data_IF_178486738046
#
_entry.id   IF_178486738046
#
_cell.length_a   1.000
_cell.length_b   1.000
_cell.length_c   1.000
_cell.angle_alpha   90.00
_cell.angle_beta   90.00
_cell.angle_gamma   90.00
#
_symmetry.space_group_name_H-M   'P 1'
#
loop_
_entity.id
_entity.type
_entity.pdbx_description
1 polymer ?
#
# COMPACT_ATOMS: atom_id res chain seq x y z
N UNK A 1 32.90 -20.14 24.92
CA UNK A 1 31.72 -21.28 24.74
C UNK A 1 30.60 -20.89 23.37
N UNK A 2 31.04 -21.04 22.24
CA UNK A 2 30.09 -20.40 21.06
C UNK A 2 29.54 -22.22 20.29
N UNK A 3 28.77 -21.82 20.65
CA UNK A 3 28.50 -23.22 20.00
C UNK A 3 25.90 -23.54 19.93
N UNK A 4 25.52 -23.64 19.17
CA UNK A 4 24.31 -24.49 18.77
C UNK A 4 23.58 -23.69 19.02
N UNK A 5 23.08 -23.11 17.60
CA UNK A 5 21.01 -22.82 17.16
C UNK A 5 21.61 -23.22 15.60
N UNK A 6 22.11 -24.24 14.76
CA UNK A 6 21.42 -24.37 13.27
C UNK A 6 20.63 -25.54 13.13
N UNK A 7 19.69 -24.97 12.77
CA UNK A 7 18.89 -26.94 12.89
C UNK A 7 17.81 -26.20 12.91
N UNK A 8 16.37 -25.82 10.96
CA UNK A 8 15.73 -26.57 11.08
C UNK A 8 14.63 -25.80 9.82
N UNK A 9 15.78 -25.91 9.02
CA UNK A 9 15.08 -25.49 7.41
C UNK A 9 14.69 -27.01 6.56
N UNK A 10 13.20 -27.11 6.96
CA UNK A 10 13.40 -27.67 5.84
C UNK A 10 13.26 -27.21 4.32
N UNK A 11 13.78 -28.51 3.80
CA UNK A 11 13.67 -28.20 1.74
C UNK A 11 12.16 -28.67 1.87
N UNK A 12 11.42 -27.87 1.25
CA UNK A 12 10.00 -28.20 0.64
C UNK A 12 10.35 -28.83 -1.22
N UNK A 13 10.33 -30.05 -1.29
CA UNK A 13 10.67 -30.72 -2.62
C UNK A 13 9.65 -30.20 -3.19
N UNK A 14 10.33 -30.01 -5.00
CA UNK A 14 8.82 -29.90 -5.72
C UNK A 14 9.10 -31.41 -6.46
N UNK A 15 8.18 -31.35 -7.07
CA UNK A 15 7.81 -32.46 -7.65
C UNK A 15 8.66 -32.49 -9.39
N UNK A 16 9.38 -33.61 -9.67
CA UNK A 16 9.83 -33.55 -10.72
C UNK A 16 9.28 -33.51 -12.36
N UNK A 17 8.74 -32.34 -12.99
CA UNK A 17 8.36 -32.93 -14.04
C UNK A 17 8.85 -33.57 -15.14
N UNK A 18 8.45 -34.98 -15.45
CA UNK A 18 9.08 -35.74 -16.55
C UNK A 18 8.87 -34.98 -18.03
N UNK A 19 9.21 -34.80 -18.45
CA UNK A 19 9.67 -34.06 -19.95
C UNK A 19 8.93 -35.19 -21.01
N UNK A 20 8.15 -35.43 -21.70
CA UNK A 20 8.04 -35.93 -22.84
C UNK A 20 8.63 -35.45 -24.01
N UNK A 21 9.55 -35.97 -24.72
CA UNK A 21 9.89 -35.26 -25.74
C UNK A 21 9.25 -35.82 -27.10
N UNK A 22 8.25 -34.73 -27.54
CA UNK A 22 7.33 -34.36 -28.80
C UNK A 22 8.25 -33.30 -29.65
N UNK A 23 8.47 -33.77 -30.96
CA UNK A 23 8.87 -32.44 -31.77
C UNK A 23 8.01 -31.86 -32.63
N UNK A 24 7.66 -30.49 -31.91
CA UNK A 24 7.23 -29.50 -32.34
C UNK A 24 8.11 -27.52 -32.19
N UNK A 25 8.31 -26.97 -32.70
CA UNK A 25 8.79 -26.12 -32.74
C UNK A 25 7.84 -24.95 -31.48
N UNK A 26 7.98 -25.22 -30.38
CA UNK A 26 7.18 -24.32 -29.73
C UNK A 26 7.69 -23.08 -29.02
N UNK A 27 7.64 -22.36 -30.00
CA UNK A 27 8.19 -20.78 -29.43
C UNK A 27 7.69 -20.43 -28.46
N UNK A 28 8.32 -20.49 -27.69
CA UNK A 28 8.47 -19.99 -25.97
C UNK A 28 8.21 -18.36 -25.87
N UNK A 29 6.92 -17.81 -26.32
CA UNK A 29 6.54 -16.27 -25.87
C UNK A 29 7.00 -16.27 -24.27
N UNK A 30 7.97 -16.18 -24.06
CA UNK A 30 8.64 -15.11 -22.56
C UNK A 30 7.54 -13.93 -22.89
N UNK A 31 6.50 -14.16 -21.79
CA UNK A 31 5.74 -12.96 -21.51
C UNK A 31 7.19 -11.86 -21.01
N UNK A 32 6.75 -10.98 -22.05
CA UNK A 32 8.08 -9.47 -21.34
C UNK A 32 6.57 -9.57 -20.19
N UNK A 33 7.70 -9.66 -19.16
CA UNK A 33 6.76 -8.94 -17.62
C UNK A 33 7.44 -7.37 -17.65
N UNK A 34 6.55 -6.47 -18.45
CA UNK A 34 6.53 -5.08 -18.35
C UNK A 34 6.64 -5.09 -16.61
N UNK A 35 7.90 -4.42 -16.84
CA UNK A 35 8.47 -3.70 -14.74
C UNK A 35 7.02 -3.00 -15.01
N UNK A 36 6.76 -2.81 -13.65
CA UNK A 36 6.08 -1.92 -13.01
C UNK A 36 7.01 -0.83 -12.21
N UNK A 37 6.81 0.29 -12.21
CA UNK A 37 7.64 1.55 -11.90
C UNK A 37 6.79 2.21 -10.83
N UNK A 38 7.13 2.60 -9.92
CA UNK A 38 6.71 3.51 -8.94
C UNK A 38 7.52 4.96 -8.30
N UNK A 39 7.22 5.97 -8.81
CA UNK A 39 7.81 6.92 -8.48
C UNK A 39 7.26 8.02 -7.07
N UNK A 40 7.70 8.64 -5.87
CA UNK A 40 7.24 9.21 -5.27
C UNK A 40 8.20 10.36 -5.19
N UNK A 41 7.18 11.83 -4.93
CA UNK A 41 7.56 13.13 -5.38
C UNK A 41 6.55 13.77 -3.76
N UNK A 42 7.83 14.76 -3.34
CA UNK A 42 6.34 15.49 -2.40
C UNK A 42 6.69 16.75 -2.85
N UNK A 43 5.58 17.29 -3.03
CA UNK A 43 5.64 18.67 -4.17
C UNK A 43 4.80 20.00 -3.16
N UNK A 44 4.91 21.08 -3.35
CA UNK A 44 3.88 21.80 -2.98
C UNK A 44 2.44 21.62 -3.97
N UNK A 45 1.59 22.38 -2.83
CA UNK A 45 0.19 22.35 -3.97
C UNK A 45 0.30 23.01 -4.89
N UNK A 46 1.40 24.33 -4.95
CA UNK A 46 1.28 25.38 -6.49
C UNK A 46 1.54 24.23 -7.54
N UNK A 47 2.90 23.67 -7.48
CA UNK A 47 3.50 22.50 -8.22
C UNK A 47 2.20 21.86 -8.73
N UNK A 48 1.33 21.26 -7.67
CA UNK A 48 0.59 20.06 -8.00
C UNK A 48 -0.43 20.30 -8.96
N UNK A 49 -1.04 21.92 -8.75
CA UNK A 49 -2.16 22.67 -9.36
C UNK A 49 -1.27 22.89 -11.19
N UNK A 50 -0.26 22.94 -11.27
CA UNK A 50 0.16 23.34 -12.07
C UNK A 50 0.39 22.00 -13.23
N UNK A 51 0.83 20.62 -12.51
CA UNK A 51 1.06 19.42 -13.19
C UNK A 51 -0.57 18.78 -13.20
N UNK A 52 -1.51 19.08 -12.67
CA UNK A 52 -2.94 18.54 -12.60
C UNK A 52 -3.76 19.62 -13.72
N UNK A 53 -3.39 20.80 -13.93
CA UNK A 53 -4.11 20.52 -15.47
C UNK A 53 -3.24 20.47 -16.84
N UNK A 54 -1.64 20.02 -16.68
CA UNK A 54 -1.49 19.14 -17.67
C UNK A 54 -1.71 17.84 -17.57
N UNK A 55 -1.66 17.41 -16.76
CA UNK A 55 -2.69 16.32 -16.24
C UNK A 55 -3.91 15.53 -17.00
N UNK A 56 -4.55 16.78 -16.78
CA UNK A 56 -6.47 16.73 -17.19
C UNK A 56 -6.48 17.01 -18.74
N UNK A 57 -5.26 17.53 -19.37
CA UNK A 57 -5.58 17.26 -21.06
C UNK A 57 -5.46 16.00 -21.37
N UNK A 58 -4.75 15.64 -20.71
CA UNK A 58 -3.87 13.63 -21.57
C UNK A 58 -4.37 12.78 -20.60
N UNK A 59 -4.93 12.89 -19.34
CA UNK A 59 -5.16 11.64 -18.44
C UNK A 59 -6.61 11.55 -18.09
N UNK A 60 -7.58 10.69 -17.88
CA UNK A 60 -8.66 10.39 -17.38
C UNK A 60 -8.97 10.31 -15.74
N UNK A 61 -9.66 10.93 -15.59
CA UNK A 61 -9.91 11.35 -13.69
C UNK A 61 -9.78 9.52 -13.59
N UNK A 62 -9.18 9.05 -12.75
CA UNK A 62 -9.55 7.89 -12.11
C UNK A 62 -10.14 7.57 -11.03
N UNK A 63 -11.71 7.51 -11.34
CA UNK A 63 -12.97 7.69 -10.60
C UNK A 63 -12.79 6.29 -9.14
N UNK A 64 -11.98 6.45 -8.21
CA UNK A 64 -12.57 5.36 -7.59
C UNK A 64 -14.03 4.98 -6.90
N UNK A 65 -14.03 4.81 -6.16
CA UNK A 65 -15.67 4.15 -5.61
C UNK A 65 -16.39 5.61 -5.58
N UNK A 66 -16.78 5.70 -6.47
CA UNK A 66 -18.14 6.90 -6.58
C UNK A 66 -17.91 8.11 -6.81
N UNK A 67 -16.73 8.82 -7.31
CA UNK A 67 -16.34 10.37 -6.76
C UNK A 67 -15.85 11.10 -8.68
N UNK A 68 -16.29 11.57 -8.47
CA UNK A 68 -15.79 13.30 -9.40
C UNK A 68 -14.33 13.50 -9.13
N UNK A 69 -13.87 13.21 -8.81
CA UNK A 69 -12.41 13.66 -8.52
C UNK A 69 -11.42 13.38 -7.06
N UNK A 70 -12.19 14.02 -6.43
CA UNK A 70 -11.19 14.00 -5.04
C UNK A 70 -12.38 13.23 -4.56
N UNK A 71 -11.41 11.87 -3.63
CA UNK A 71 -12.42 11.29 -2.35
C UNK A 71 -11.35 10.82 -0.99
N UNK A 72 -12.07 11.11 -0.12
CA UNK A 72 -11.24 10.54 1.38
C UNK A 72 -10.82 9.03 1.62
N UNK A 73 -10.14 8.59 2.30
CA UNK A 73 -9.25 7.28 1.98
C UNK A 73 -8.76 7.56 3.40
N UNK A 74 -9.01 6.43 4.29
CA UNK A 74 -8.55 6.02 5.67
C UNK A 74 -7.95 4.63 5.63
N UNK A 75 -6.62 4.67 6.32
CA UNK A 75 -6.30 3.50 6.10
C UNK A 75 -5.78 3.03 8.17
N UNK A 76 -6.45 1.89 8.61
CA UNK A 76 -5.53 1.42 9.63
C UNK A 76 -4.66 -0.06 9.43
N UNK A 77 -3.24 1.09 9.70
CA UNK A 77 -2.07 -0.29 9.75
C UNK A 77 -1.64 -1.00 11.35
N UNK A 78 -1.47 -2.03 11.08
CA UNK A 78 -1.19 -3.50 11.93
C UNK A 78 -0.02 -3.41 11.64
N UNK A 79 0.96 -4.08 13.00
CA UNK A 79 2.19 -4.13 13.17
C UNK A 79 2.47 -4.86 14.27
N UNK A 80 3.38 -5.24 14.67
CA UNK A 80 3.75 -6.06 16.11
C UNK A 80 4.27 -4.86 17.15
N UNK A 81 4.14 -4.96 18.74
CA UNK A 81 4.50 -3.90 19.35
C UNK A 81 6.22 -3.55 19.62
N UNK A 82 6.69 -4.44 18.69
CA UNK A 82 8.24 -4.08 18.55
C UNK A 82 8.59 -3.60 17.04
N UNK A 83 7.56 -2.93 16.46
CA UNK A 83 7.23 -2.56 14.76
C UNK A 83 8.14 -3.41 14.24
N UNK A 84 7.73 -4.30 13.53
CA UNK A 84 8.91 -5.29 12.75
C UNK A 84 8.67 -4.56 11.34
N UNK A 85 7.30 -4.54 11.22
CA UNK A 85 7.09 -3.63 9.78
C UNK A 85 7.47 -2.77 9.48
N UNK A 86 8.12 -1.58 10.44
CA UNK A 86 8.49 -0.65 10.21
C UNK A 86 10.13 -1.05 10.27
N UNK A 87 10.95 -1.92 11.07
CA UNK A 87 12.29 -1.96 10.95
C UNK A 87 12.95 -3.16 9.77
N UNK A 88 11.93 -3.72 9.49
CA UNK A 88 12.06 -4.26 7.90
C UNK A 88 12.14 -3.90 6.98
N UNK A 89 11.66 -2.71 6.82
CA UNK A 89 11.27 -1.40 5.71
C UNK A 89 12.50 -0.38 5.74
N UNK A 90 13.52 0.21 7.14
CA UNK A 90 14.32 0.52 7.01
C UNK A 90 15.77 0.20 7.06
N UNK A 91 15.85 -1.55 8.06
CA UNK A 91 16.50 -2.72 7.08
C UNK A 91 16.61 -3.20 5.84
N UNK A 92 15.35 -2.79 4.85
CA UNK A 92 15.45 -3.05 3.47
C UNK A 92 15.61 -4.57 3.27
N UNK A 93 14.97 -5.59 4.64
CA UNK A 93 14.52 -7.01 4.61
C UNK A 93 14.10 -7.50 3.22
N UNK A 94 14.74 -8.18 2.40
CA UNK A 94 14.27 -8.80 1.33
C UNK A 94 12.36 -9.07 1.12
N UNK A 95 12.16 -10.09 2.62
CA UNK A 95 11.26 -10.38 2.65
C UNK A 95 10.25 -9.40 3.80
N UNK A 96 9.12 -9.41 3.39
CA UNK A 96 8.53 -7.73 4.46
C UNK A 96 6.72 -8.60 3.99
N UNK A 97 6.04 -8.56 4.84
CA UNK A 97 4.57 -8.28 4.61
C UNK A 97 3.90 -7.00 5.90
N UNK A 98 3.35 -6.43 5.10
CA UNK A 98 2.46 -5.45 5.88
C UNK A 98 0.64 -5.41 5.27
N UNK A 99 -0.18 -5.77 6.69
CA UNK A 99 -1.48 -5.69 6.50
C UNK A 99 -1.76 -3.98 6.90
N UNK A 100 -3.19 -4.06 6.00
CA UNK A 100 -3.69 -2.53 6.42
C UNK A 100 -5.48 -3.01 6.28
N UNK A 101 -6.74 -2.55 6.72
CA UNK A 101 -7.71 -2.48 6.87
C UNK A 101 -7.91 -0.68 6.01
N UNK A 102 -8.85 -0.37 4.81
CA UNK A 102 -8.30 0.73 3.95
C UNK A 102 -9.98 0.84 3.80
N UNK A 103 -10.38 2.07 3.91
CA UNK A 103 -11.86 2.92 3.50
C UNK A 103 -12.11 4.09 2.06
N UNK A 104 -12.50 3.51 1.78
CA UNK A 104 -12.88 4.52 0.53
C UNK A 104 -14.04 5.02 0.66
N UNK A 105 -14.17 6.80 0.27
CA UNK A 105 -15.21 7.28 0.13
C UNK A 105 -15.68 7.56 1.96
N UNK A 106 -17.16 8.23 1.76
CA UNK A 106 -17.54 9.07 2.58
C UNK A 106 -18.81 9.29 2.64
N UNK A 107 -19.51 8.76 3.46
CA UNK A 107 -21.21 9.01 3.32
C UNK A 107 -21.84 10.15 3.12
N UNK A 108 -20.84 11.33 4.42
CA UNK A 108 -21.40 12.85 4.37
C UNK A 108 -20.49 13.35 3.56
N UNK A 109 -19.63 13.08 2.06
CA UNK A 109 -19.21 13.61 1.26
C UNK A 109 -20.34 12.95 0.11
N UNK A 110 -21.12 11.78 0.52
CA UNK A 110 -22.19 11.69 -0.47
C UNK A 110 -21.47 10.48 -1.48
N UNK A 111 -19.75 10.06 -1.15
CA UNK A 111 -19.35 9.08 -1.92
C UNK A 111 -19.44 7.56 -0.63
N UNK A 112 -20.06 6.32 -1.52
CA UNK A 112 -20.66 5.26 -1.00
C UNK A 112 -19.21 4.88 -0.59
N UNK A 113 -19.04 4.47 0.57
CA UNK A 113 -18.01 3.50 1.55
C UNK A 113 -17.57 2.26 0.68
N UNK A 114 -16.45 2.18 0.61
CA UNK A 114 -15.92 0.62 0.29
C UNK A 114 -15.12 0.34 0.63
N UNK A 115 -14.56 -0.88 1.71
CA UNK A 115 -14.03 -1.42 2.53
C UNK A 115 -13.07 -2.65 1.82
N UNK A 116 -11.32 -2.62 2.03
CA UNK A 116 -10.51 -3.45 1.57
C UNK A 116 -9.73 -4.11 3.03
N UNK A 117 -9.62 -4.66 3.07
CA UNK A 117 -8.62 -5.77 3.74
C UNK A 117 -7.16 -5.97 2.22
N UNK A 118 -6.12 -5.77 3.12
CA UNK A 118 -4.89 -5.93 1.97
C UNK A 118 -3.52 -6.21 2.54
N UNK A 119 -3.42 -7.48 1.91
CA UNK A 119 -1.84 -7.69 2.37
C UNK A 119 -0.73 -7.07 1.40
N UNK A 120 -0.21 -6.33 1.99
CA UNK A 120 1.62 -5.95 1.01
C UNK A 120 2.54 -6.89 1.05
N UNK A 121 3.05 -7.15 0.07
CA UNK A 121 4.57 -8.38 0.18
C UNK A 121 5.55 -7.38 -0.73
N UNK A 122 6.55 -7.49 0.11
CA UNK A 122 7.94 -7.61 -0.85
C UNK A 122 8.73 -9.29 -0.46
N UNK A 123 8.98 -9.37 -1.59
CA UNK A 123 10.30 -10.71 -1.46
C UNK A 123 10.98 -10.02 -2.76
N UNK A 124 12.56 -10.32 -2.34
CA UNK A 124 13.80 -10.40 -3.09
C UNK A 124 13.54 -9.18 -4.17
N UNK A 125 13.24 -7.67 -3.68
CA UNK A 125 12.43 -6.83 -4.51
C UNK A 125 11.47 -6.59 -5.33
N UNK A 126 10.85 -7.64 -5.46
CA UNK A 126 9.35 -7.70 -6.26
C UNK A 126 8.55 -7.49 -5.02
N UNK A 127 7.73 -6.28 -5.68
CA UNK A 127 6.31 -6.32 -4.63
C UNK A 127 5.05 -6.82 -5.07
N UNK A 128 4.43 -7.50 -4.44
CA UNK A 128 2.81 -7.70 -4.83
C UNK A 128 1.82 -7.49 -3.39
N UNK A 129 0.57 -6.97 -4.03
CA UNK A 129 -0.30 -7.04 -3.62
C UNK A 129 -1.56 -8.11 -3.40
N UNK A 130 -2.06 -8.74 -2.36
CA UNK A 130 -3.19 -9.55 -2.20
C UNK A 130 -4.28 -8.00 -1.92
N UNK A 131 -5.66 -8.08 -2.38
CA UNK A 131 -6.70 -7.20 -1.79
C UNK A 131 -8.20 -8.14 -1.99
N UNK A 132 -8.74 -7.77 -0.71
CA UNK A 132 -10.43 -8.60 -0.71
C UNK A 132 -10.93 -7.14 -0.31
N UNK A 133 -11.92 -6.93 -1.06
CA UNK A 133 -13.09 -6.30 -0.66
C UNK A 133 -14.20 -7.19 0.68
N UNK A 134 -14.04 -6.15 1.43
CA UNK A 134 -15.06 -6.50 2.84
C UNK A 134 -16.08 -5.59 2.56
N UNK A 135 -17.28 -5.80 3.37
CA UNK A 135 -18.17 -5.44 4.12
C UNK A 135 -17.72 -4.37 5.00
N UNK A 136 -18.48 -3.04 4.75
CA UNK A 136 -17.95 -1.64 5.87
C UNK A 136 -18.37 -1.98 6.89
N UNK A 137 -19.31 -3.04 7.66
CA UNK A 137 -19.43 -3.47 8.98
C UNK A 137 -18.39 -4.30 9.39
N UNK A 138 -17.91 -5.19 8.63
CA UNK A 138 -17.00 -6.26 9.23
C UNK A 138 -15.45 -5.45 9.34
N UNK A 139 -14.91 -4.03 8.10
CA UNK A 139 -14.21 -3.89 8.02
C UNK A 139 -14.17 -2.98 9.87
N UNK A 140 -15.36 -2.24 9.83
CA UNK A 140 -15.33 -1.73 11.10
C UNK A 140 -15.02 -2.57 12.52
N UNK A 141 -15.64 -3.54 12.81
CA UNK A 141 -15.77 -4.60 13.93
C UNK A 141 -14.32 -5.10 13.49
N UNK A 142 -13.59 -5.40 12.33
CA UNK A 142 -12.54 -6.02 12.25
C UNK A 142 -11.61 -4.89 13.27
N UNK A 143 -11.35 -3.52 12.87
CA UNK A 143 -10.39 -2.60 12.88
C UNK A 143 -10.50 -2.57 14.73
N UNK A 144 -12.24 -2.92 15.35
CA UNK A 144 -12.47 -2.41 16.75
C UNK A 144 -12.14 -3.87 17.67
N UNK A 145 -11.07 -4.60 16.84
CA UNK A 145 -10.71 -5.90 17.59
C UNK A 145 -11.43 -7.23 17.14
N UNK A 146 -12.91 -7.46 16.69
CA UNK A 146 -13.04 -8.19 16.88
C UNK A 146 -12.68 -9.07 15.33
N UNK A 147 -11.23 -9.74 15.34
CA UNK A 147 -10.65 -10.50 14.29
C UNK A 147 -11.22 -10.89 13.75
N UNK A 148 -11.98 -12.42 14.36
CA UNK A 148 -13.06 -13.71 14.28
C UNK A 148 -13.97 -13.05 12.94
N UNK A 149 -14.52 -12.07 12.52
CA UNK A 149 -15.52 -11.76 12.08
C UNK A 149 -15.32 -12.02 10.76
N UNK A 150 -13.84 -12.24 9.99
CA UNK A 150 -13.28 -12.39 8.49
C UNK A 150 -13.60 -14.39 8.42
N UNK A 151 -13.84 -14.75 9.55
CA UNK A 151 -13.99 -16.24 9.39
C UNK A 151 -15.56 -16.53 9.23
N UNK A 152 -16.30 -15.24 9.17
CA UNK A 152 -17.94 -15.60 8.97
C UNK A 152 -17.60 -15.44 7.10
N UNK A 153 -16.72 -15.29 6.67
CA UNK A 153 -16.36 -14.76 5.29
C UNK A 153 -16.09 -16.44 4.41
N UNK A 154 -15.38 -17.48 5.61
CA UNK A 154 -14.94 -18.70 5.12
C UNK A 154 -16.07 -19.28 3.89
N UNK A 155 -17.27 -19.57 4.87
CA UNK A 155 -17.57 -20.59 3.67
C UNK A 155 -18.43 -20.30 2.59
N UNK A 156 -17.93 -21.24 1.23
CA UNK A 156 -18.18 -20.58 0.06
C UNK A 156 -17.32 -19.97 -0.52
N UNK A 157 -16.16 -19.51 0.27
CA UNK A 157 -15.02 -18.53 -0.37
C UNK A 157 -14.30 -19.15 -1.71
N UNK A 158 -13.75 -18.37 -2.63
CA UNK A 158 -13.06 -18.93 -3.54
C UNK A 158 -11.63 -19.07 -2.37
N UNK A 159 -10.92 -19.81 -3.33
CA UNK A 159 -9.65 -20.28 -2.99
C UNK A 159 -8.05 -18.74 -2.88
N UNK A 160 -8.71 -17.54 -3.51
CA UNK A 160 -7.86 -16.28 -3.36
C UNK A 160 -8.35 -15.90 -2.09
N UNK A 161 -9.58 -15.89 -1.90
CA UNK A 161 -10.37 -15.30 -0.62
C UNK A 161 -9.65 -15.66 0.71
N UNK A 162 -9.44 -17.51 0.57
CA UNK A 162 -8.82 -17.95 1.80
C UNK A 162 -7.76 -17.77 2.30
N UNK A 163 -6.87 -18.17 0.79
CA UNK A 163 -5.50 -17.27 1.41
C UNK A 163 -5.39 -16.03 2.03
N UNK A 164 -6.02 -14.94 1.68
CA UNK A 164 -5.91 -13.84 2.46
C UNK A 164 -6.21 -13.42 3.44
N UNK A 165 -7.65 -14.27 4.04
CA UNK A 165 -7.79 -14.06 5.33
C UNK A 165 -6.65 -15.02 6.29
N UNK A 166 -6.57 -16.08 5.53
CA UNK A 166 -5.66 -17.23 6.52
C UNK A 166 -4.40 -15.99 6.46
N UNK A 167 -3.95 -15.41 5.86
CA UNK A 167 -2.28 -15.08 6.12
C UNK A 167 -2.70 -13.31 7.13
N UNK A 168 -3.85 -13.07 6.96
CA UNK A 168 -4.26 -11.76 7.60
C UNK A 168 -4.24 -12.41 9.67
N UNK A 169 -4.97 -13.89 9.45
CA UNK A 169 -4.38 -14.15 10.34
C UNK A 169 -3.53 -14.93 11.43
N UNK A 170 -2.31 -15.32 10.59
CA UNK A 170 -0.95 -15.72 10.54
C UNK A 170 -0.44 -14.09 11.34
N UNK A 171 -0.88 -13.26 10.70
CA UNK A 171 0.18 -12.04 10.65
C UNK A 171 -0.51 -11.88 12.26
N UNK A 172 -2.00 -11.25 12.30
CA UNK A 172 -2.64 -10.92 13.60
C UNK A 172 -2.39 -11.71 15.15
N UNK A 173 -2.63 -13.39 14.61
CA UNK A 173 -2.63 -14.38 15.82
C UNK A 173 -1.39 -15.21 16.24
N UNK A 174 -0.88 -15.40 14.85
CA UNK A 174 0.68 -15.88 15.07
C UNK A 174 1.77 -14.75 15.32
N UNK A 175 1.47 -13.64 14.63
CA UNK A 175 2.93 -12.67 14.85
C UNK A 175 2.65 -11.17 15.48
N UNK A 176 1.45 -11.19 16.15
CA UNK A 176 1.03 -10.31 17.16
C UNK A 176 0.81 -9.36 16.37
N UNK A 177 0.27 -9.23 15.44
CA UNK A 177 0.31 -7.46 14.46
C UNK A 177 -1.10 -7.09 15.46
N UNK A 178 -1.37 -5.96 15.83
CA UNK A 178 -2.25 -5.42 16.42
C UNK A 178 -2.37 -3.94 15.54
N UNK A 179 -3.43 -3.22 16.03
CA UNK A 179 -3.28 -1.83 15.37
C UNK A 179 -2.70 -1.07 15.76
N UNK A 180 -1.74 -0.04 14.89
CA UNK A 180 -0.31 0.47 14.80
C UNK A 180 -0.97 1.98 14.70
N UNK A 181 -1.37 2.08 13.06
CA UNK A 181 -1.32 3.84 13.18
C UNK A 181 -2.82 3.97 11.98
N UNK A 182 -3.42 5.01 12.37
CA UNK A 182 -4.43 5.44 10.81
C UNK A 182 -3.72 6.23 10.31
N UNK A 183 -4.21 6.61 8.94
CA UNK A 183 -3.94 7.29 8.12
C UNK A 183 -5.08 7.56 7.47
N UNK A 184 -5.20 8.98 7.59
CA UNK A 184 -6.24 9.38 6.31
C UNK A 184 -5.56 11.06 5.33
N UNK A 185 -6.37 10.64 4.12
CA UNK A 185 -6.06 11.70 3.69
C UNK A 185 -7.11 11.91 2.12
N UNK A 186 -6.49 12.82 1.26
CA UNK A 186 -7.43 13.28 0.54
C UNK A 186 -6.79 13.09 -1.31
N UNK A 187 -7.38 12.21 -1.51
CA UNK A 187 -6.83 11.58 -2.86
C UNK A 187 -7.48 12.05 -4.53
N UNK A 188 -6.99 12.46 -5.36
CA UNK A 188 -7.29 12.89 -6.45
C UNK A 188 -6.49 11.90 -7.91
N UNK A 189 -6.99 11.10 -8.40
CA UNK A 189 -6.31 10.15 -9.37
C UNK A 189 -6.61 10.45 -10.68
N UNK A 190 -5.61 10.27 -11.48
CA UNK A 190 -5.45 10.38 -12.88
C UNK A 190 -4.92 9.30 -13.41
N UNK A 191 -5.61 8.56 -14.88
CA UNK A 191 -4.79 7.09 -15.47
C UNK A 191 -5.23 7.46 -16.96
N UNK A 192 -4.35 6.84 -17.49
CA UNK A 192 -4.32 6.88 -19.48
C UNK A 192 -5.82 5.51 -19.27
N UNK A 193 -6.06 5.36 -20.46
CA UNK A 193 -7.25 4.59 -20.67
C UNK A 193 -6.89 2.98 -21.21
N UNK A 194 -5.81 2.51 -21.35
CA UNK A 194 -4.93 1.80 -21.41
C UNK A 194 -4.43 1.13 -19.94
N UNK A 195 -4.70 1.74 -18.71
CA UNK A 195 -4.45 1.66 -17.59
C UNK A 195 -2.27 1.50 -16.97
N UNK A 196 -2.25 1.83 -18.28
CA UNK A 196 -0.53 1.61 -18.47
C UNK A 196 0.71 2.72 -17.12
N UNK A 197 -0.22 4.56 -17.52
CA UNK A 197 -0.19 5.25 -16.49
C UNK A 197 -0.97 5.64 -15.66
N UNK A 198 -0.55 5.97 -14.51
CA UNK A 198 -1.00 6.36 -13.51
C UNK A 198 -0.63 7.30 -12.49
N UNK A 199 -1.10 8.38 -12.02
CA UNK A 199 -0.77 9.76 -11.22
C UNK A 199 -1.66 9.78 -10.27
N UNK A 200 -1.52 9.43 -8.75
CA UNK A 200 -1.84 10.29 -8.04
C UNK A 200 -1.29 11.50 -7.05
N UNK A 201 -2.62 12.05 -6.40
CA UNK A 201 -2.39 13.13 -5.44
C UNK A 201 -3.31 13.11 -4.21
N UNK A 202 -2.20 13.11 -3.11
CA UNK A 202 -2.37 12.64 -2.19
C UNK A 202 -2.03 14.09 -1.01
N UNK A 203 -3.24 14.41 -0.83
CA UNK A 203 -3.41 15.95 0.26
C UNK A 203 -3.83 15.73 1.62
N UNK A 204 -3.69 16.40 2.48
CA UNK A 204 -4.29 16.72 3.72
C UNK A 204 -3.71 14.96 4.23
N UNK A 205 -2.90 14.27 4.33
CA UNK A 205 -2.15 13.31 5.38
C UNK A 205 -2.01 13.76 6.16
N UNK A 206 -3.17 13.12 7.46
CA UNK A 206 -2.48 13.22 8.58
C UNK A 206 -2.97 11.67 9.16
N UNK A 207 -1.98 11.58 10.41
CA UNK A 207 -2.41 10.59 11.39
C UNK A 207 -3.13 10.36 12.67
N UNK A 208 -3.13 9.36 13.41
CA UNK A 208 -2.99 9.10 14.93
C UNK A 208 -2.98 7.56 14.60
N UNK A 209 -2.87 7.61 16.49
CA UNK A 209 -1.97 6.12 16.82
C UNK A 209 -2.98 5.27 17.30
N UNK A 210 -3.04 3.92 17.44
CA UNK A 210 -3.76 3.07 17.90
C UNK A 210 -5.33 2.86 17.64
N UNK A 211 -6.25 2.52 18.31
CA UNK A 211 -7.29 1.58 17.82
C UNK A 211 -8.26 3.18 17.46
N UNK A 212 -8.86 3.61 16.89
CA UNK A 212 -9.71 4.12 16.54
C UNK A 212 -11.35 3.72 15.14
N UNK A 213 -12.34 4.31 15.39
CA UNK A 213 -13.38 3.83 14.44
C UNK A 213 -12.87 4.32 13.22
N UNK A 214 -13.02 3.26 11.95
CA UNK A 214 -12.48 3.73 11.12
C UNK A 214 -13.71 4.40 9.39
N UNK A 215 -13.51 5.69 10.17
CA UNK A 215 -14.71 7.01 9.29
C UNK A 215 -13.40 8.05 9.05
N UNK A 216 -13.63 7.88 7.59
CA UNK A 216 -12.81 9.42 6.58
C UNK A 216 -12.70 10.46 6.86
N UNK A 217 -13.96 10.82 7.68
CA UNK A 217 -14.77 12.32 7.92
C UNK A 217 -14.22 12.27 9.33
N UNK A 218 -13.68 11.52 10.31
CA UNK A 218 -12.99 12.18 11.56
C UNK A 218 -12.76 12.97 11.58
N UNK A 219 -12.98 13.80 12.35
CA UNK A 219 -12.02 15.40 12.59
C UNK A 219 -10.44 14.92 13.53
N UNK A 220 -10.90 13.81 14.08
CA UNK A 220 -9.98 14.15 15.32
C UNK A 220 -8.62 13.42 15.26
N UNK A 221 -8.49 13.59 13.43
CA UNK A 221 -6.61 13.49 13.39
C UNK A 221 -5.86 13.88 13.88
N UNK A 222 -4.99 14.05 14.65
CA UNK A 222 -3.98 15.22 15.30
C UNK A 222 -2.70 15.72 14.57
N UNK A 223 -2.28 14.42 13.79
CA UNK A 223 -0.44 14.63 13.52
C UNK A 223 -0.53 14.77 12.33
N UNK A 224 -0.03 15.87 11.66
CA UNK A 224 0.33 16.17 10.29
C UNK A 224 1.38 15.03 9.44
N UNK A 225 1.37 14.15 9.09
CA UNK A 225 2.08 13.79 7.77
C UNK A 225 3.29 14.15 7.43
N UNK A 226 2.42 15.18 6.30
CA UNK A 226 2.89 16.28 5.84
C UNK A 226 2.49 17.75 6.19
N UNK A 227 3.36 18.54 6.04
CA UNK A 227 2.64 20.44 5.93
C UNK A 227 1.71 20.35 5.08
N UNK A 228 0.72 21.36 5.39
CA UNK A 228 -0.82 21.31 4.50
C UNK A 228 -0.51 21.80 3.20
N UNK A 229 0.83 22.69 2.92
CA UNK A 229 1.05 23.24 1.71
C UNK A 229 1.65 22.05 0.95
N UNK A 230 1.81 20.11 1.37
CA UNK A 230 2.38 19.52 0.27
C UNK A 230 1.75 18.80 0.38
N UNK A 231 1.80 17.92 -1.14
CA UNK A 231 1.06 16.96 -1.41
C UNK A 231 2.34 15.70 -2.00
N UNK A 232 1.94 15.01 -1.67
CA UNK A 232 2.48 13.40 -1.82
C UNK A 232 2.01 13.02 -3.14
N UNK A 233 2.76 13.23 -4.53
CA UNK A 233 2.69 12.40 -5.89
C UNK A 233 3.36 11.21 -5.86
N UNK A 234 2.51 10.58 -6.42
CA UNK A 234 3.22 8.90 -6.70
C UNK A 234 2.69 8.34 -8.21
N UNK A 235 3.66 8.32 -8.84
CA UNK A 235 3.55 7.92 -10.45
C UNK A 235 3.98 6.32 -10.86
N UNK A 236 2.52 6.02 -11.18
CA UNK A 236 3.01 4.55 -11.90
C UNK A 236 3.12 3.60 -12.83
N UNK A 237 3.83 3.58 -13.51
CA UNK A 237 3.57 3.19 -14.82
C UNK A 237 4.42 1.43 -15.25
N UNK A 238 3.71 1.32 -16.71
CA UNK A 238 3.92 -0.31 -16.86
C UNK A 238 4.84 -0.15 -17.92
N UNK A 239 5.90 -0.88 -17.96
CA UNK A 239 6.67 -0.18 -19.30
C UNK A 239 7.07 1.19 -18.82
N UNK A 240 7.52 1.90 -20.03
CA UNK A 240 8.31 3.54 -19.72
C UNK A 240 7.15 4.59 -19.41
N UNK A 241 7.97 4.99 -18.58
CA UNK A 241 7.06 6.81 -18.11
C UNK A 241 7.17 7.62 -19.32
N UNK A 242 5.81 8.21 -19.79
CA UNK A 242 5.39 9.04 -21.10
C UNK A 242 6.56 10.23 -21.16
N UNK A 243 6.96 10.50 -22.25
CA UNK A 243 7.87 11.46 -22.16
C UNK A 243 7.49 13.19 -21.87
N UNK A 244 6.33 13.19 -22.11
CA UNK A 244 5.60 14.08 -21.58
C UNK A 244 5.63 14.66 -20.06
N UNK A 245 5.87 13.13 -19.16
CA UNK A 245 5.93 13.57 -17.83
C UNK A 245 7.31 13.50 -17.74
N UNK A 246 8.11 12.76 -18.21
CA UNK A 246 9.77 13.12 -17.88
C UNK A 246 10.25 14.01 -18.37
N UNK A 247 9.78 15.19 -19.01
CA UNK A 247 10.21 16.57 -19.85
C UNK A 247 9.98 17.25 -18.30
N UNK A 248 8.04 17.26 -18.31
CA UNK A 248 7.84 18.00 -17.26
C UNK A 248 8.58 17.91 -15.98
N UNK A 249 8.80 16.76 -15.25
CA UNK A 249 9.43 16.32 -14.05
C UNK A 249 11.06 16.73 -14.12
N UNK A 250 11.82 16.56 -15.31
CA UNK A 250 12.57 17.49 -15.10
C UNK A 250 13.16 18.75 -15.50
N UNK A 251 11.83 19.52 -15.72
CA UNK A 251 11.78 21.54 -15.87
C UNK A 251 11.26 21.35 -14.26
N UNK A 252 10.83 20.48 -13.95
CA UNK A 252 10.35 20.95 -12.65
C UNK A 252 11.39 20.49 -11.07
N UNK A 253 12.24 20.15 -11.54
CA UNK A 253 13.41 19.53 -10.71
C UNK A 253 12.99 18.60 -9.78
N UNK A 254 12.17 17.23 -10.19
CA UNK A 254 12.01 16.49 -9.21
C UNK A 254 12.74 15.80 -8.93
N UNK A 255 12.67 15.19 -7.53
CA UNK A 255 13.68 14.62 -6.42
C UNK A 255 12.78 13.60 -6.06
N UNK A 256 13.03 12.23 -6.43
CA UNK A 256 12.31 11.02 -6.26
C UNK A 256 12.67 10.75 -4.86
N UNK A 257 11.55 10.12 -4.26
CA UNK A 257 11.61 9.96 -2.94
C UNK A 257 11.48 8.43 -1.86
N UNK A 258 12.29 7.93 -1.01
CA UNK A 258 11.60 6.78 -0.20
C UNK A 258 10.45 7.13 0.17
N UNK A 259 9.40 7.57 0.14
CA UNK A 259 8.29 7.67 1.35
C UNK A 259 7.40 6.58 0.97
N UNK A 260 7.02 6.33 2.70
CA UNK A 260 6.31 5.51 3.67
C UNK A 260 5.06 5.61 4.07
N UNK A 261 4.29 6.26 3.93
CA UNK A 261 3.06 6.89 4.81
C UNK A 261 3.28 6.24 6.09
N UNK A 262 3.08 5.05 6.46
CA UNK A 262 3.33 3.99 7.57
C UNK A 262 4.56 4.55 8.48
N UNK A 263 5.38 4.46 7.77
CA UNK A 263 6.95 4.45 8.62
C UNK A 263 6.96 6.48 8.97
N UNK A 264 6.64 7.54 7.91
CA UNK A 264 6.80 8.53 8.05
C UNK A 264 5.82 8.95 9.67
N UNK A 265 4.46 8.55 9.42
CA UNK A 265 3.63 8.50 10.22
C UNK A 265 4.07 8.14 11.51
N UNK A 266 4.63 6.91 11.91
CA UNK A 266 5.16 6.39 13.43
C UNK A 266 6.14 7.27 13.45
N UNK A 267 7.16 7.88 12.62
CA UNK A 267 8.45 8.56 13.06
C UNK A 267 7.55 10.33 13.70
N UNK A 268 6.54 10.40 12.80
CA UNK A 268 5.68 11.76 13.72
C UNK A 268 5.34 11.42 14.86
N UNK A 269 4.95 10.22 14.98
CA UNK A 269 4.22 9.91 16.73
C UNK A 269 5.65 9.62 17.27
N UNK A 270 6.65 9.05 17.24
CA UNK A 270 7.65 8.75 18.12
C UNK A 270 8.78 9.38 17.18
N UNK A 271 9.27 10.54 17.41
CA UNK A 271 10.30 10.50 16.70
C UNK A 271 11.85 10.19 17.51
N UNK A 272 11.51 9.50 18.43
CA UNK A 272 12.83 8.59 18.86
C UNK A 272 12.64 7.61 17.89
N UNK A 273 11.97 7.10 17.17
CA UNK A 273 12.56 5.58 15.99
C UNK A 273 13.42 6.48 14.78
N UNK A 274 12.68 8.06 14.61
CA UNK A 274 13.43 8.65 13.53
C UNK A 274 14.97 8.90 14.15
N UNK A 275 15.67 9.59 15.72
CA UNK A 275 16.87 9.20 16.16
C UNK A 275 17.72 8.00 15.72
N UNK A 276 16.93 6.77 16.35
CA UNK A 276 17.56 5.66 16.36
C UNK A 276 17.71 5.29 14.76
N UNK A 277 17.08 5.81 13.93
CA UNK A 277 17.33 4.95 12.23
C UNK A 277 18.56 5.74 11.84
N UNK A 278 18.76 7.44 12.32
CA UNK A 278 20.05 8.08 11.52
C UNK A 278 21.19 7.38 12.26
N UNK A 279 21.15 6.75 13.31
CA UNK A 279 22.16 6.44 14.23
C UNK A 279 22.66 5.22 13.84
N UNK A 280 21.75 4.37 13.27
CA UNK A 280 22.70 3.08 12.31
C UNK A 280 22.71 3.16 10.74
N UNK A 281 22.41 4.63 9.90
CA UNK A 281 22.84 4.52 8.66
C UNK A 281 24.20 5.21 8.61
#
# INVERSE_FOLDING_TARGET
MISMLAGMWRKCNLPALHLRQGAGKTVFKIPLSLSRTEYKFVISVQLRDQLEEKVRRRLEVDRGPGSEGVYPIVSQYYDSPERDCYWEKIRRLASRRKIRVRMYGSETAGIPPAAFMEVKHKLDGEGGKRRLQIPVDTARRFVAGEHGVLRDMLPGASRSTRIIINEVFDLVERCGHGPAMQIRYDRCAYTTADLNFRITFDSDLVCRSGTHALLPDDPAFSDEILARDMVMMEVKSIGSVPYWFREWAAAACLCRQSFSKYCTALERHDPTLRKIRCAHT
#
